data_IF_677759032777
#
_entry.id   IF_677759032777
#
_cell.length_a   1.000
_cell.length_b   1.000
_cell.length_c   1.000
_cell.angle_alpha   90.00
_cell.angle_beta   90.00
_cell.angle_gamma   90.00
#
_symmetry.space_group_name_H-M   'P 1'
#
loop_
_entity.id
_entity.type
_entity.pdbx_description
1 polymer ?
#
# COMPACT_ATOMS: atom_id res chain seq x y z
N UNK A 1 3.94 -11.96 -19.93
CA UNK A 1 5.13 -12.37 -19.05
C UNK A 1 4.97 -12.52 -17.73
N UNK A 2 6.17 -13.52 -17.61
CA UNK A 2 5.99 -14.34 -15.82
C UNK A 2 7.28 -13.19 -15.10
N UNK A 3 7.08 -11.54 -15.07
CA UNK A 3 7.84 -10.72 -15.01
C UNK A 3 7.57 -10.06 -13.54
N UNK A 4 8.83 -9.64 -12.93
CA UNK A 4 8.77 -9.00 -11.65
C UNK A 4 8.38 -7.87 -11.87
N UNK A 5 7.04 -6.77 -11.31
CA UNK A 5 6.85 -5.41 -11.83
C UNK A 5 8.15 -4.63 -11.16
N UNK A 6 8.03 -3.94 -11.50
CA UNK A 6 9.48 -3.19 -10.94
C UNK A 6 8.97 -1.40 -10.51
N UNK A 7 8.94 -1.04 -9.67
CA UNK A 7 8.64 0.72 -9.18
C UNK A 7 7.95 1.29 -10.24
N UNK A 8 8.99 1.76 -11.37
CA UNK A 8 8.36 2.38 -12.37
C UNK A 8 6.63 1.95 -13.17
N UNK A 9 6.61 0.34 -13.23
CA UNK A 9 5.53 -0.30 -13.93
C UNK A 9 4.91 0.11 -12.74
N UNK A 10 4.80 -0.14 -11.38
CA UNK A 10 4.02 -0.02 -10.26
C UNK A 10 3.18 1.38 -10.15
N UNK A 11 4.23 2.51 -9.79
CA UNK A 11 4.16 3.90 -10.23
C UNK A 11 3.00 4.32 -11.46
N UNK A 12 3.44 4.20 -12.85
CA UNK A 12 3.18 4.10 -14.00
C UNK A 12 1.12 4.20 -13.91
N UNK A 13 1.10 2.67 -13.83
CA UNK A 13 -0.11 2.02 -13.10
C UNK A 13 -1.34 2.95 -12.13
N UNK A 14 -0.32 3.26 -11.20
CA UNK A 14 -1.19 4.34 -9.53
C UNK A 14 -1.06 5.65 -10.53
N UNK A 15 -0.48 6.43 -11.18
CA UNK A 15 -0.76 7.77 -11.97
C UNK A 15 -2.01 7.89 -12.42
N UNK A 16 -2.02 6.93 -13.49
CA UNK A 16 -3.58 6.89 -14.07
C UNK A 16 -4.68 6.51 -13.73
N UNK A 17 -4.61 6.04 -12.36
CA UNK A 17 -5.34 5.98 -11.13
C UNK A 17 -5.96 7.40 -10.70
N UNK A 18 -4.80 7.68 -10.21
CA UNK A 18 -4.73 9.20 -9.05
C UNK A 18 -5.36 10.28 -10.43
N UNK A 19 -5.52 9.96 -11.91
CA UNK A 19 -5.60 11.05 -12.50
C UNK A 19 -7.49 10.72 -12.67
N UNK A 20 -7.54 9.64 -13.25
CA UNK A 20 -9.18 9.13 -12.87
C UNK A 20 -9.63 9.77 -12.12
N UNK A 21 -9.66 9.23 -10.53
CA UNK A 21 -9.46 9.51 -9.28
C UNK A 21 -9.06 10.70 -8.00
N UNK A 22 -9.85 11.57 -8.34
CA UNK A 22 -9.47 12.96 -8.05
C UNK A 22 -9.06 12.78 -6.31
N UNK A 23 -9.57 12.23 -5.40
CA UNK A 23 -9.69 11.46 -4.24
C UNK A 23 -8.67 10.37 -4.02
N UNK A 24 -7.98 10.06 -4.68
CA UNK A 24 -7.14 8.89 -4.58
C UNK A 24 -5.80 9.60 -4.80
N UNK A 25 -4.93 9.02 -3.78
CA UNK A 25 -3.57 9.31 -3.26
C UNK A 25 -2.72 8.37 -3.49
N UNK A 26 -1.81 8.15 -4.11
CA UNK A 26 -0.77 7.04 -4.02
C UNK A 26 0.79 7.30 -3.70
N UNK A 27 1.08 6.60 -2.61
CA UNK A 27 2.26 7.10 -1.90
C UNK A 27 3.19 5.84 -2.25
N UNK A 28 4.41 5.74 -2.77
CA UNK A 28 5.51 4.33 -3.44
C UNK A 28 5.64 4.78 -4.53
N UNK A 29 6.30 3.38 -5.33
CA UNK A 29 6.66 2.30 -4.35
C UNK A 29 7.88 2.54 -3.74
N UNK A 30 7.92 2.49 -2.68
CA UNK A 30 8.42 3.35 -1.90
C UNK A 30 9.79 2.07 -1.12
N UNK A 31 10.96 2.18 -0.87
CA UNK A 31 11.50 0.90 -0.29
C UNK A 31 11.33 1.08 1.43
N UNK A 32 12.10 -0.19 2.63
CA UNK A 32 11.24 -0.60 3.38
C UNK A 32 11.88 0.54 4.30
N UNK A 33 13.37 0.88 3.52
CA UNK A 33 13.78 1.86 4.70
C UNK A 33 13.14 3.36 4.32
N UNK A 34 12.32 3.33 4.01
CA UNK A 34 11.82 4.97 3.90
C UNK A 34 12.20 5.92 4.72
N UNK A 35 12.08 5.49 6.45
CA UNK A 35 12.15 6.43 7.51
C UNK A 35 13.65 6.53 7.67
N UNK A 36 14.08 6.18 7.15
CA UNK A 36 15.56 6.19 7.62
C UNK A 36 16.60 7.44 7.15
N UNK A 37 17.71 7.87 8.12
CA UNK A 37 17.87 9.65 7.57
C UNK A 37 18.72 9.46 6.88
N UNK A 38 18.76 10.53 5.85
CA UNK A 38 19.85 11.19 5.01
C UNK A 38 20.52 11.94 5.38
N UNK A 39 21.61 12.93 4.37
CA UNK A 39 22.46 13.37 4.95
C UNK A 39 21.34 15.13 4.91
N UNK A 40 21.61 16.03 6.13
CA UNK A 40 21.06 17.12 6.42
C UNK A 40 19.77 17.18 6.71
N UNK A 41 20.01 16.11 7.43
CA UNK A 41 18.08 15.91 8.39
C UNK A 41 17.08 15.40 7.75
N UNK A 42 17.30 14.83 5.96
CA UNK A 42 16.54 14.17 5.53
C UNK A 42 16.10 12.74 5.83
N UNK A 43 15.24 12.40 4.98
CA UNK A 43 15.07 10.73 5.15
C UNK A 43 15.07 10.12 3.60
N UNK A 44 15.03 8.99 3.42
CA UNK A 44 15.05 8.16 2.37
C UNK A 44 13.50 8.38 1.46
N UNK A 45 12.84 8.55 2.32
CA UNK A 45 11.07 8.86 1.58
C UNK A 45 10.46 9.84 2.18
N UNK A 46 10.72 11.29 1.79
CA UNK A 46 10.49 12.18 2.75
C UNK A 46 8.60 12.13 2.57
N UNK A 47 7.72 11.56 1.80
CA UNK A 47 6.23 11.78 2.04
C UNK A 47 5.79 10.68 2.83
N UNK A 48 6.44 9.67 3.03
CA UNK A 48 6.05 8.93 4.53
C UNK A 48 7.22 8.95 5.57
N UNK A 49 7.90 9.72 5.32
CA UNK A 49 8.58 10.28 6.67
C UNK A 49 8.18 11.21 7.78
N UNK A 50 7.48 11.95 6.43
CA UNK A 50 6.67 13.29 7.06
C UNK A 50 5.54 12.89 6.64
N UNK A 51 4.33 11.77 7.67
CA UNK A 51 3.32 11.68 6.58
C UNK A 51 2.52 12.26 7.14
N UNK A 52 1.55 13.49 6.32
CA UNK A 52 0.17 13.93 7.27
C UNK A 52 -0.97 13.61 7.20
N UNK A 53 -1.70 12.95 7.75
CA UNK A 53 -3.18 12.86 7.42
C UNK A 53 -3.85 14.43 7.00
N UNK A 54 -4.04 15.27 7.74
CA UNK A 54 -4.72 16.48 7.71
C UNK A 54 -4.13 16.94 6.37
N UNK A 55 -3.00 16.72 5.68
CA UNK A 55 -2.86 17.34 4.74
C UNK A 55 -3.53 16.67 3.13
N UNK A 56 -3.70 15.39 3.69
CA UNK A 56 -4.54 14.91 2.88
C UNK A 56 -6.09 14.90 2.87
N UNK A 57 -6.65 15.22 4.13
CA UNK A 57 -7.84 15.51 4.43
C UNK A 57 -8.26 17.02 3.68
N UNK A 58 -6.83 18.07 3.95
CA UNK A 58 -7.40 19.42 3.25
C UNK A 58 -7.48 19.25 1.36
N UNK A 59 -6.69 18.34 1.07
CA UNK A 59 -6.58 18.31 -0.36
C UNK A 59 -8.04 17.48 -0.99
N UNK A 60 -8.47 16.83 0.05
CA UNK A 60 -9.68 15.97 -0.62
C UNK A 60 -9.45 14.33 -0.93
N UNK A 61 -8.20 14.14 -0.62
CA UNK A 61 -7.83 13.16 -0.23
C UNK A 61 -7.95 11.42 0.25
N UNK A 62 -9.13 11.51 0.20
CA UNK A 62 -9.73 10.53 1.32
C UNK A 62 -9.51 8.91 1.28
N UNK A 63 -8.59 8.47 -0.06
CA UNK A 63 -8.59 7.07 -0.25
C UNK A 63 -7.37 7.17 -0.46
N UNK A 64 -6.12 6.36 0.39
CA UNK A 64 -4.89 6.46 0.41
C UNK A 64 -4.08 5.09 -0.02
N UNK A 65 -3.37 4.74 -1.40
CA UNK A 65 -2.70 3.72 -1.84
C UNK A 65 -0.91 3.52 -1.41
N UNK A 66 -0.67 2.69 -0.88
CA UNK A 66 0.77 2.22 -0.47
C UNK A 66 1.44 1.10 -1.12
N UNK A 67 2.23 1.04 -1.57
CA UNK A 67 3.26 -0.05 -2.00
C UNK A 67 4.67 0.15 -1.65
N UNK A 68 5.08 -0.86 -0.81
CA UNK A 68 7.00 -0.98 -0.26
C UNK A 68 7.31 -2.03 -1.00
N UNK A 69 8.51 -1.80 -0.93
CA UNK A 69 9.45 -2.94 -1.19
C UNK A 69 10.36 -3.30 0.03
N UNK A 70 9.88 -4.83 0.27
CA UNK A 70 11.22 -5.74 1.41
C UNK A 70 12.54 -4.95 1.44
N UNK A 71 12.94 -4.68 0.78
CA UNK A 71 14.39 -4.54 0.49
C UNK A 71 14.24 -2.86 0.81
N UNK A 72 15.60 -2.61 1.60
CA UNK A 72 16.01 -1.16 1.89
C UNK A 72 16.58 -0.71 0.14
N UNK A 73 16.39 0.59 0.18
CA UNK A 73 16.54 1.69 -1.19
C UNK A 73 18.24 1.18 -1.76
N UNK A 74 18.97 0.50 -1.42
CA UNK A 74 20.64 0.44 -2.01
C UNK A 74 20.25 -1.15 -2.20
N UNK A 75 19.28 -2.01 -2.53
CA UNK A 75 19.06 -3.71 -2.49
C UNK A 75 18.06 -3.17 -4.23
N UNK A 76 18.19 -4.23 -5.31
CA UNK A 76 17.35 -4.47 -5.99
C UNK A 76 15.85 -4.73 -6.26
N UNK A 77 15.39 -4.67 -4.48
CA UNK A 77 13.96 -5.43 -4.07
C UNK A 77 13.76 -6.85 -4.47
N UNK A 78 12.93 -7.09 -3.70
CA UNK A 78 12.61 -8.84 -3.56
C UNK A 78 11.18 -9.13 -3.53
N UNK A 79 10.60 -8.11 -2.75
CA UNK A 79 8.83 -8.52 -2.28
C UNK A 79 8.09 -6.89 -2.32
N UNK A 80 6.89 -7.21 -3.24
CA UNK A 80 6.31 -6.18 -3.03
C UNK A 80 4.83 -6.17 -2.09
N UNK A 81 4.82 -5.52 -0.57
CA UNK A 81 3.53 -5.28 -0.03
C UNK A 81 2.50 -4.01 0.01
N UNK A 82 1.61 -3.79 0.30
CA UNK A 82 1.00 -3.09 0.17
C UNK A 82 -0.17 -2.91 1.65
N UNK A 83 -0.55 -1.23 1.44
CA UNK A 83 -1.56 -1.03 2.82
C UNK A 83 -2.90 0.34 2.12
N UNK A 84 -3.59 0.21 2.17
CA UNK A 84 -4.74 1.01 2.05
C UNK A 84 -5.32 1.52 3.10
N UNK A 85 -5.58 3.02 3.34
CA UNK A 85 -6.13 3.85 4.30
C UNK A 85 -7.65 4.53 3.46
N UNK A 86 -9.19 3.91 4.30
CA UNK A 86 -9.85 4.98 3.77
C UNK A 86 -10.67 5.48 4.74
N UNK A 87 -10.13 6.79 4.59
CA UNK A 87 -10.56 7.92 5.64
C UNK A 87 -12.22 7.59 5.80
N UNK A 88 -12.57 7.68 4.69
CA UNK A 88 -14.47 7.48 4.72
C UNK A 88 -15.10 6.64 5.59
N UNK A 89 -14.49 5.64 5.46
CA UNK A 89 -14.96 4.41 5.98
C UNK A 89 -14.35 3.91 7.38
N UNK A 90 -13.08 4.64 7.22
CA UNK A 90 -12.18 4.86 8.87
C UNK A 90 -11.43 2.98 8.80
N UNK A 91 -10.84 2.74 7.61
CA UNK A 91 -10.09 2.03 8.04
C UNK A 91 -8.52 1.58 7.67
N UNK A 92 -7.72 1.06 7.86
CA UNK A 92 -6.37 0.79 7.06
C UNK A 92 -6.38 -0.71 6.95
N UNK A 93 -6.15 -0.99 5.58
CA UNK A 93 -6.33 -2.50 5.59
C UNK A 93 -4.14 -2.66 5.02
N UNK A 94 -3.63 -3.29 6.05
CA UNK A 94 -2.17 -3.99 5.48
C UNK A 94 -2.71 -4.92 4.69
N UNK A 95 -1.85 -5.22 3.51
CA UNK A 95 -1.84 -6.31 2.62
C UNK A 95 -0.43 -7.41 2.27
N UNK A 96 -0.10 -8.27 2.64
CA UNK A 96 1.15 -9.55 2.43
C UNK A 96 0.41 -10.15 1.45
N UNK A 97 0.49 -10.65 0.07
CA UNK A 97 -0.12 -11.78 -0.52
C UNK A 97 0.55 -13.25 -0.35
N UNK A 98 1.41 -13.28 0.49
CA UNK A 98 2.28 -14.00 1.18
C UNK A 98 1.32 -14.18 2.84
N UNK A 99 0.69 -13.38 3.21
CA UNK A 99 0.14 -13.45 4.71
C UNK A 99 1.30 -13.25 5.56
N UNK A 100 2.19 -12.34 5.70
CA UNK A 100 2.85 -12.10 6.77
C UNK A 100 2.60 -10.78 7.28
N UNK A 101 2.66 -10.77 8.39
CA UNK A 101 2.75 -9.43 9.58
C UNK A 101 3.19 -8.21 8.34
N UNK A 102 3.01 -7.08 8.85
CA UNK A 102 3.71 -5.84 8.14
C UNK A 102 4.98 -5.49 8.91
N UNK A 103 6.08 -5.22 7.80
CA UNK A 103 7.60 -4.98 9.09
C UNK A 103 7.59 -3.62 9.98
N UNK A 104 8.40 -3.59 10.91
CA UNK A 104 8.21 -2.69 12.19
C UNK A 104 8.57 -1.67 11.49
N UNK A 105 8.75 -1.24 10.19
CA UNK A 105 8.50 0.11 9.53
C UNK A 105 7.60 0.40 9.17
N UNK A 106 6.62 -0.76 8.90
CA UNK A 106 4.73 -0.30 8.48
C UNK A 106 4.25 0.07 9.64
N UNK A 107 4.58 -0.82 10.70
CA UNK A 107 3.91 -1.16 11.79
C UNK A 107 3.99 0.53 12.43
N UNK A 108 5.25 1.29 12.35
CA UNK A 108 5.25 2.00 12.73
C UNK A 108 4.66 3.47 12.30
N UNK A 109 4.78 3.06 11.05
CA UNK A 109 3.64 4.17 10.08
C UNK A 109 2.09 3.80 10.44
N UNK A 110 1.83 2.57 10.76
CA UNK A 110 0.25 2.39 10.79
C UNK A 110 -0.02 3.10 12.19
N UNK A 111 0.81 3.09 12.99
CA UNK A 111 0.30 3.56 14.40
C UNK A 111 0.55 4.84 14.30
N UNK A 112 1.18 6.32 13.30
CA UNK A 112 1.47 7.08 13.31
C UNK A 112 0.07 7.62 12.75
N UNK A 113 -0.83 6.96 11.79
CA UNK A 113 -1.66 6.75 10.76
C UNK A 113 -3.14 7.17 11.81
N UNK A 114 -2.78 5.81 12.62
CA UNK A 114 -4.16 5.76 13.82
C UNK A 114 -4.33 6.95 14.70
N UNK A 115 -2.83 7.37 15.50
CA UNK A 115 -2.74 8.54 15.90
C UNK A 115 -2.58 9.69 15.29
N UNK A 116 -2.55 9.98 13.98
CA UNK A 116 -3.51 11.22 13.74
C UNK A 116 -4.67 11.06 13.38
N UNK A 117 -5.02 10.33 13.02
CA UNK A 117 -6.54 9.85 13.26
C UNK A 117 -7.44 10.41 14.49
N UNK A 118 -7.01 9.69 15.07
CA UNK A 118 -7.20 10.40 16.41
C UNK A 118 -7.58 11.60 16.89
N UNK A 119 -6.84 12.20 16.60
CA UNK A 119 -6.48 13.91 16.99
C UNK A 119 -7.50 14.45 15.86
N UNK A 120 -7.59 13.83 14.36
CA UNK A 120 -8.35 14.72 13.27
C UNK A 120 -10.36 13.83 13.74
N UNK A 121 -9.75 13.40 15.12
CA UNK A 121 -11.79 12.52 15.38
C UNK A 121 -12.08 11.21 14.59
N UNK A 122 -11.27 10.29 13.76
CA UNK A 122 -11.40 9.74 13.22
C UNK A 122 -10.15 8.75 13.91
N UNK A 123 -11.08 7.31 14.34
CA UNK A 123 -10.87 6.14 15.20
C UNK A 123 -10.78 4.92 13.62
N UNK A 124 -9.82 4.59 13.78
CA UNK A 124 -9.30 3.54 12.29
C UNK A 124 -9.27 2.20 13.24
N UNK A 125 -10.49 1.76 11.85
CA UNK A 125 -10.28 -0.22 12.09
C UNK A 125 -9.05 -0.35 11.47
N UNK A 126 -8.27 -0.98 12.23
CA UNK A 126 -6.75 -1.78 11.60
C UNK A 126 -6.99 -3.13 10.93
N UNK A 127 -7.27 -3.69 9.52
CA UNK A 127 -7.12 -5.09 9.18
C UNK A 127 -5.97 -5.23 8.79
N UNK A 128 -5.90 -6.31 8.90
CA UNK A 128 -4.46 -7.43 8.27
C UNK A 128 -4.52 -8.96 7.36
N UNK A 129 -4.07 -8.74 6.52
CA UNK A 129 -4.21 -10.06 6.02
C UNK A 129 -3.25 -10.70 6.22
N UNK A 130 -3.85 -12.18 6.58
CA UNK A 130 -3.00 -13.40 7.00
C UNK A 130 -3.24 -14.29 6.07
N UNK A 131 -3.95 -14.76 5.17
CA UNK A 131 -3.97 -15.76 4.29
C UNK A 131 -2.70 -15.37 3.08
N UNK A 132 -2.27 -16.55 2.82
CA UNK A 132 -1.35 -16.57 1.88
C UNK A 132 -1.82 -17.09 0.12
N UNK A 133 -1.85 -16.48 -0.48
CA UNK A 133 -2.71 -16.14 -1.52
C UNK A 133 -2.02 -16.58 -2.49
N UNK A 134 -0.21 -16.07 -2.54
CA UNK A 134 0.50 -15.97 -3.27
C UNK A 134 1.61 -17.13 -3.58
N UNK A 135 1.47 -17.97 -4.37
CA UNK A 135 1.97 -19.12 -4.93
C UNK A 135 3.82 -18.76 -5.37
N UNK A 136 3.36 -18.34 -6.53
CA UNK A 136 4.64 -17.73 -7.49
C UNK A 136 5.13 -16.21 -7.37
N UNK A 137 6.60 -15.81 -6.84
CA UNK A 137 7.31 -15.32 -6.38
C UNK A 137 7.06 -13.40 -6.88
N UNK A 138 6.84 -14.39 -8.44
CA UNK A 138 6.66 -12.96 -9.20
C UNK A 138 5.22 -12.27 -9.46
N UNK A 139 4.66 -12.75 -8.72
CA UNK A 139 3.06 -12.01 -8.79
C UNK A 139 2.72 -11.06 -7.56
N UNK A 140 4.37 -10.58 -6.77
CA UNK A 140 3.27 -10.09 -5.74
C UNK A 140 3.14 -8.48 -5.94
N UNK A 141 3.71 -8.06 -6.72
CA UNK A 141 3.45 -6.39 -7.37
C UNK A 141 2.31 -6.40 -7.79
N UNK A 142 1.75 -7.50 -9.00
CA UNK A 142 0.18 -7.95 -9.12
C UNK A 142 -0.90 -7.54 -7.98
N UNK A 143 -0.56 -8.59 -7.04
CA UNK A 143 -1.29 -8.67 -5.85
C UNK A 143 -1.73 -7.83 -5.53
N UNK A 144 -0.67 -6.37 -5.14
CA UNK A 144 -0.37 -5.46 -4.67
C UNK A 144 -1.39 -4.04 -5.39
N UNK A 145 -1.24 -3.98 -6.29
CA UNK A 145 -1.93 -3.36 -7.05
C UNK A 145 -3.48 -3.71 -7.17
N UNK A 146 -3.83 -5.19 -7.46
CA UNK A 146 -5.08 -5.63 -7.31
C UNK A 146 -5.97 -4.60 -6.49
N UNK A 147 -5.23 -5.26 -4.94
CA UNK A 147 -5.53 -4.93 -3.82
C UNK A 147 -6.05 -3.42 -4.30
N UNK A 148 -5.39 -2.66 -4.06
CA UNK A 148 -5.41 -0.98 -4.30
C UNK A 148 -6.30 -0.69 -5.19
N UNK A 149 -6.38 -1.07 -5.96
CA UNK A 149 -7.49 -1.16 -7.65
C UNK A 149 -9.16 -1.52 -6.99
N UNK A 150 -9.13 -2.61 -6.47
CA UNK A 150 -10.27 -3.31 -5.53
C UNK A 150 -10.71 -2.28 -5.14
N UNK A 151 -10.01 -1.91 -3.93
CA UNK A 151 -10.05 -1.30 -2.53
C UNK A 151 -11.05 0.15 -3.25
N UNK A 152 -9.89 1.14 -4.01
CA UNK A 152 -10.54 1.97 -5.13
C UNK A 152 -11.68 2.65 -5.03
N UNK A 153 -11.87 1.21 -6.12
CA UNK A 153 -12.94 1.07 -7.07
C UNK A 153 -14.60 0.75 -6.39
N UNK A 154 -14.18 -0.02 -4.93
CA UNK A 154 -15.13 -0.37 -4.30
C UNK A 154 -15.45 -1.79 -5.00
N UNK A 155 -14.77 -2.39 -5.71
CA UNK A 155 -15.52 -3.76 -6.14
C UNK A 155 -15.08 -4.62 -4.90
N UNK A 156 -14.14 -4.49 -4.00
CA UNK A 156 -13.88 -5.51 -3.12
C UNK A 156 -13.71 -5.04 -1.63
N UNK A 157 -14.00 -5.72 -0.42
CA UNK A 157 -14.26 -5.11 0.88
C UNK A 157 -12.57 -5.47 1.44
N UNK A 158 -11.98 -5.16 2.23
CA UNK A 158 -10.75 -5.81 2.90
C UNK A 158 -11.07 -7.47 3.67
N UNK A 159 -12.33 -7.39 3.92
CA UNK A 159 -12.32 -8.61 4.32
C UNK A 159 -12.57 -9.88 3.70
N UNK A 160 -13.26 -9.05 2.15
CA UNK A 160 -12.88 -10.16 0.72
C UNK A 160 -11.19 -10.62 0.96
N UNK A 161 -10.05 -9.71 1.33
CA UNK A 161 -8.96 -10.29 1.21
C UNK A 161 -8.97 -11.31 2.16
N UNK A 162 -9.54 -11.75 3.27
CA UNK A 162 -9.03 -12.14 4.60
C UNK A 162 -9.78 -13.93 4.23
N UNK A 163 -10.74 -14.02 3.30
CA UNK A 163 -11.91 -15.01 3.03
C UNK A 163 -11.74 -15.61 1.71
N UNK A 164 -11.43 -14.72 0.55
CA UNK A 164 -11.43 -14.96 -0.85
C UNK A 164 -10.25 -15.71 -1.23
N UNK A 165 -10.83 -16.99 -1.90
CA UNK A 165 -9.37 -17.01 -2.94
C UNK A 165 -9.17 -16.59 -3.73
N UNK A 166 -8.23 -15.83 -3.92
CA UNK A 166 -7.31 -15.24 -5.15
C UNK A 166 -6.02 -15.90 -5.51
N UNK A 167 -6.04 -17.01 -6.92
CA UNK A 167 -5.10 -17.60 -7.21
C UNK A 167 -4.27 -16.47 -7.97
N UNK A 168 -2.87 -17.38 -8.47
CA UNK A 168 -2.11 -16.68 -9.41
C UNK A 168 -2.74 -16.54 -10.65
N UNK A 169 -3.36 -17.40 -10.90
CA UNK A 169 -4.48 -17.32 -12.32
C UNK A 169 -5.03 -16.19 -12.69
N UNK A 170 -5.70 -16.20 -11.40
CA UNK A 170 -6.57 -14.42 -11.71
C UNK A 170 -6.12 -13.09 -11.75
N UNK A 171 -4.66 -13.36 -10.96
CA UNK A 171 -3.57 -11.84 -11.33
C UNK A 171 -3.16 -12.34 -12.46
N UNK A 172 -2.59 -13.10 -13.32
CA UNK A 172 -2.25 -13.21 -14.77
C UNK A 172 -3.43 -12.39 -15.89
N UNK A 173 -4.50 -12.57 -15.31
CA UNK A 173 -5.82 -12.28 -16.35
C UNK A 173 -6.10 -10.64 -15.78
N UNK A 174 -5.49 -10.26 -14.28
CA UNK A 174 -5.36 -8.89 -14.06
C UNK A 174 -4.39 -8.02 -14.73
N UNK A 175 -3.46 -8.47 -14.94
CA UNK A 175 -1.44 -8.16 -15.16
C UNK A 175 -2.26 -7.87 -16.92
N UNK A 176 -2.91 -8.61 -17.35
CA UNK A 176 -3.17 -8.59 -19.17
C UNK A 176 -4.30 -7.58 -19.19
#
# INVERSE_FOLDING_TARGET
PNEWLNSIDIENVMKQYEKEFPYFDFIGAAPIDFDSPKMYGECVWEELCHFDLNISIRNGRNKIGFVFNTDPHYLSGSHWISMFVNIKQKYIFFFDSTGNPPPKEVKKLIKKIIEQGKVAGIDFRYIENKKHHQKKPTECGVYSLFMIINLLKEMKKPEDFLTDELPDEEMQKFRN
#
